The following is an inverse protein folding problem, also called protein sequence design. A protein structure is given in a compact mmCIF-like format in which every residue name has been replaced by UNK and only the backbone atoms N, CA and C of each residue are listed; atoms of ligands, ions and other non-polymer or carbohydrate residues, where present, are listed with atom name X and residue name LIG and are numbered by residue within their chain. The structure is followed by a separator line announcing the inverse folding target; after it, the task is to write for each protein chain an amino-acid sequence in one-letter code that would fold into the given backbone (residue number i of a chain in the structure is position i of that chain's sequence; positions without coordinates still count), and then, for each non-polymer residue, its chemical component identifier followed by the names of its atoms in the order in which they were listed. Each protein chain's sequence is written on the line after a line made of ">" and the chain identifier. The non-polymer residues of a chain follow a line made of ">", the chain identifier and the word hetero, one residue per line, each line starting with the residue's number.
data_IF_024057004753
#
_entry.id   IF_024057004753
#
_cell.length_a   1.000
_cell.length_b   1.000
_cell.length_c   1.000
_cell.angle_alpha   90.00
_cell.angle_beta   90.00
_cell.angle_gamma   90.00
#
_symmetry.space_group_name_H-M   'P 1'
#
loop_
_entity.id
_entity.type
_entity.pdbx_description
1 polymer ?
#
# COMPACT_ATOMS: atom_id res chain seq x y z
N UNK A 1 -8.94 22.68 -7.60
CA UNK A 1 -7.80 21.67 -8.03
C UNK A 1 -8.95 20.57 -7.07
N UNK A 2 -9.06 19.69 -7.73
CA UNK A 2 -10.35 18.63 -6.92
C UNK A 2 -9.29 17.39 -6.95
N UNK A 3 -9.14 16.62 -5.86
CA UNK A 3 -8.08 15.61 -5.91
C UNK A 3 -7.17 15.54 -4.45
N UNK A 4 -8.57 15.57 -3.54
CA UNK A 4 -7.92 15.01 -2.41
C UNK A 4 -7.17 14.02 -2.11
N UNK A 5 -5.73 13.80 -2.04
CA UNK A 5 -4.83 12.46 -1.59
C UNK A 5 -5.67 11.68 -0.32
N UNK A 6 -6.86 11.05 -0.46
CA UNK A 6 -7.57 10.79 0.32
C UNK A 6 -7.51 9.11 0.82
N UNK A 7 -6.21 8.83 1.91
CA UNK A 7 -6.40 7.78 2.56
C UNK A 7 -7.41 7.37 3.23
N UNK A 8 -7.58 5.61 3.06
CA UNK A 8 -8.13 4.90 4.36
C UNK A 8 -7.23 3.77 4.17
N UNK A 9 -7.30 3.53 5.68
CA UNK A 9 -6.85 2.53 6.20
C UNK A 9 -6.83 1.58 6.94
N UNK A 10 -7.09 -0.11 7.25
CA UNK A 10 -7.97 -0.89 8.17
C UNK A 10 -7.00 -1.67 7.81
N UNK A 11 -7.05 -2.40 9.46
CA UNK A 11 -6.33 -3.67 9.74
C UNK A 11 -6.55 -4.16 10.78
N UNK A 12 -6.75 -5.52 10.82
CA UNK A 12 -6.98 -6.36 12.26
C UNK A 12 -5.76 -7.15 12.85
N UNK A 13 -5.54 -7.81 13.95
CA UNK A 13 -4.91 -8.21 14.69
C UNK A 13 -5.04 -9.14 15.24
N UNK A 14 -5.18 -10.58 15.40
CA UNK A 14 -5.49 -11.65 16.42
C UNK A 14 -4.18 -12.40 16.85
N UNK A 15 -4.06 -12.71 18.12
CA UNK A 15 -3.03 -13.34 18.66
C UNK A 15 -4.09 -14.63 19.59
N UNK A 16 -3.60 -15.95 19.57
CA UNK A 16 -4.41 -17.26 19.43
C UNK A 16 -3.18 -18.13 20.78
N UNK A 17 -3.69 -18.66 21.82
CA UNK A 17 -2.91 -19.47 22.16
C UNK A 17 -2.63 -20.88 21.78
N UNK A 18 -1.87 -21.55 21.58
CA UNK A 18 -1.77 -22.69 21.20
C UNK A 18 -1.52 -23.62 22.12
N UNK A 19 -2.63 -24.48 22.53
CA UNK A 19 -2.84 -24.72 24.41
C UNK A 19 -1.85 -23.76 25.38
N UNK A 20 -1.36 -24.41 25.96
CA UNK A 20 -0.90 -24.08 27.02
C UNK A 20 0.63 -23.79 26.68
N UNK A 21 1.55 -24.13 25.74
CA UNK A 21 3.00 -24.10 25.53
C UNK A 21 3.49 -23.33 24.22
N UNK A 22 2.43 -22.82 23.32
CA UNK A 22 2.81 -21.89 22.42
C UNK A 22 1.42 -20.72 21.86
N UNK A 23 1.39 -20.19 20.82
CA UNK A 23 0.79 -19.13 20.27
C UNK A 23 1.28 -19.18 18.57
N UNK A 24 -0.06 -18.56 17.88
CA UNK A 24 -0.31 -18.02 16.76
C UNK A 24 -0.80 -16.72 17.17
N UNK A 25 0.02 -15.69 15.94
CA UNK A 25 -0.66 -14.07 16.04
C UNK A 25 -0.43 -14.03 14.33
N UNK A 26 -1.42 -13.22 14.11
CA UNK A 26 -1.90 -12.73 12.66
C UNK A 26 -2.03 -11.63 12.32
N UNK A 27 -1.71 -10.92 11.64
CA UNK A 27 -2.29 -9.38 11.34
C UNK A 27 -2.41 -9.45 9.91
N UNK A 28 -3.44 -8.50 9.92
CA UNK A 28 -3.50 -8.13 8.61
C UNK A 28 -3.80 -6.58 8.18
N UNK A 29 -3.30 -6.00 7.09
CA UNK A 29 -3.62 -4.19 7.06
C UNK A 29 -3.61 -4.09 5.35
N UNK A 30 -4.85 -3.21 5.27
CA UNK A 30 -4.87 -2.58 4.38
C UNK A 30 -4.99 -1.22 3.85
N UNK A 31 -4.61 -0.56 2.85
CA UNK A 31 -4.26 0.99 2.60
C UNK A 31 -4.48 1.07 0.93
N UNK A 32 -5.45 2.35 1.22
CA UNK A 32 -5.90 2.61 -0.26
C UNK A 32 -5.66 4.21 -0.25
N UNK A 33 -4.38 4.46 -1.28
CA UNK A 33 -4.71 6.25 -1.52
C UNK A 33 -5.26 6.43 -2.86
N UNK A 34 -6.16 7.44 -2.91
CA UNK A 34 -6.16 8.40 -4.14
C UNK A 34 -4.99 8.91 -4.65
N UNK A 35 -5.05 9.37 -6.37
CA UNK A 35 -4.28 10.43 -6.80
C UNK A 35 -4.44 11.46 -6.23
N UNK A 36 -2.32 12.29 -5.98
CA UNK A 36 -3.06 13.36 -5.26
C UNK A 36 -2.17 14.43 -7.03
N UNK A 37 -2.95 15.58 -6.95
CA UNK A 37 -2.45 16.29 -8.09
C UNK A 37 -1.63 17.63 -7.65
N UNK A 38 -0.29 17.80 -7.79
CA UNK A 38 -0.13 19.19 -7.67
C UNK A 38 0.34 20.20 -8.95
N UNK A 39 -0.19 19.88 -10.00
CA UNK A 39 -0.04 20.91 -11.04
C UNK A 39 -0.66 21.75 -11.59
N UNK A 40 -0.87 23.09 -12.03
CA UNK A 40 -1.35 23.77 -12.12
C UNK A 40 -1.69 23.88 -13.65
N UNK A 41 -2.56 25.22 -14.24
CA UNK A 41 -2.90 25.26 -15.64
C UNK A 41 -2.27 25.94 -16.26
N UNK A 42 -1.68 24.95 -17.48
CA UNK A 42 -0.76 24.85 -18.41
C UNK A 42 -1.24 26.26 -18.98
N UNK A 43 -0.21 27.23 -18.98
CA UNK A 43 -0.52 28.64 -19.79
C UNK A 43 -0.59 28.49 -21.17
N UNK A 44 -0.11 27.19 -21.92
CA UNK A 44 -0.20 27.76 -23.41
C UNK A 44 -1.20 26.81 -24.01
N UNK A 45 -2.16 25.79 -22.97
CA UNK A 45 -3.35 25.24 -23.58
C UNK A 45 -4.17 25.70 -22.77
N UNK A 46 -4.06 26.68 -22.23
CA UNK A 46 -5.54 26.97 -20.79
C UNK A 46 -6.17 25.56 -19.93
N UNK A 47 -5.51 24.31 -19.63
CA UNK A 47 -5.87 22.81 -19.53
C UNK A 47 -4.49 22.36 -18.43
N UNK A 48 -5.27 21.77 -17.56
CA UNK A 48 -4.54 21.13 -16.65
C UNK A 48 -4.04 19.65 -17.03
N UNK A 49 -2.98 19.97 -18.10
CA UNK A 49 -2.50 18.61 -19.32
C UNK A 49 -1.22 18.17 -18.37
N UNK A 50 -0.34 18.30 -17.53
CA UNK A 50 0.15 17.56 -16.74
C UNK A 50 -0.14 17.06 -15.47
N UNK A 51 -1.29 15.76 -15.53
CA UNK A 51 -1.94 15.30 -14.16
C UNK A 51 -0.82 14.52 -13.79
N UNK A 52 0.93 14.54 -14.06
CA UNK A 52 1.87 13.24 -13.75
C UNK A 52 2.25 13.68 -12.40
N UNK A 53 2.39 15.33 -12.06
CA UNK A 53 2.88 16.03 -10.41
C UNK A 53 1.64 15.54 -9.28
N UNK A 54 2.05 13.97 -8.67
CA UNK A 54 1.31 13.62 -7.54
C UNK A 54 1.83 12.54 -7.27
N UNK A 55 1.10 11.77 -6.22
CA UNK A 55 1.24 10.72 -6.05
C UNK A 55 0.40 9.69 -6.92
N UNK A 56 0.75 8.32 -6.88
CA UNK A 56 0.08 7.98 -7.70
C UNK A 56 -1.17 6.77 -6.98
N UNK A 57 -2.38 6.41 -7.42
CA UNK A 57 -3.56 5.70 -6.69
C UNK A 57 -2.89 4.64 -6.71
N UNK A 58 -2.54 3.75 -5.69
CA UNK A 58 -2.15 3.03 -4.93
C UNK A 58 -3.02 2.27 -3.57
N UNK A 59 -3.09 1.03 -3.86
CA UNK A 59 -3.89 -0.06 -3.18
C UNK A 59 -2.87 -0.69 -2.56
N UNK A 60 -2.52 -1.40 -0.85
CA UNK A 60 -1.65 -2.19 -0.61
C UNK A 60 -2.01 -3.24 0.34
N UNK A 61 -1.79 -4.62 0.19
CA UNK A 61 -2.77 -5.54 1.06
C UNK A 61 -1.23 -5.96 1.74
N UNK A 62 -1.09 -6.06 3.24
CA UNK A 62 0.35 -6.85 3.86
C UNK A 62 -0.62 -7.91 4.95
N UNK A 63 -0.10 -8.88 5.06
CA UNK A 63 -0.19 -10.04 5.99
C UNK A 63 1.06 -10.41 6.65
N UNK A 64 0.82 -10.44 8.68
CA UNK A 64 1.81 -11.17 9.07
C UNK A 64 1.36 -12.67 9.66
N UNK A 65 2.41 -13.42 9.96
CA UNK A 65 1.92 -14.55 10.68
C UNK A 65 3.36 -14.54 11.41
N UNK A 66 3.23 -14.86 12.86
CA UNK A 66 3.88 -15.43 13.90
C UNK A 66 3.79 -15.92 14.80
N UNK A 67 4.54 -17.07 14.97
CA UNK A 67 4.57 -18.43 15.73
C UNK A 67 5.09 -18.93 16.77
N UNK A 68 4.97 -19.27 18.08
CA UNK A 68 6.19 -20.20 18.91
C UNK A 68 5.37 -21.18 19.21
N UNK A 69 5.96 -22.29 19.70
CA UNK A 69 5.67 -23.67 20.29
C UNK A 69 6.90 -24.19 20.76
N UNK A 70 6.68 -24.56 22.07
CA UNK A 70 7.22 -25.54 23.23
C UNK A 70 7.22 -26.43 23.49
N UNK A 71 8.21 -27.93 22.87
CA UNK A 71 7.96 -28.81 23.40
C UNK A 71 7.85 -29.17 24.44
N UNK A 72 7.52 -30.71 24.72
CA UNK A 72 7.66 -31.08 26.46
C UNK A 72 9.08 -31.57 26.76
N UNK A 73 10.24 -32.03 25.55
CA UNK A 73 11.72 -31.97 25.82
C UNK A 73 12.14 -30.91 25.67
N UNK A 74 11.72 -29.47 25.98
CA UNK A 74 11.95 -28.34 26.09
C UNK A 74 13.06 -27.67 24.67
N UNK A 75 12.11 -28.45 23.51
CA UNK A 75 13.17 -27.72 22.18
C UNK A 75 11.68 -26.44 21.91
N UNK A 76 12.53 -25.83 21.10
CA UNK A 76 11.62 -24.50 21.11
C UNK A 76 11.36 -24.15 19.54
N UNK A 77 10.62 -24.26 18.71
CA UNK A 77 10.42 -23.85 17.41
C UNK A 77 9.42 -22.63 17.72
N UNK A 78 9.89 -21.47 16.25
CA UNK A 78 9.57 -20.60 16.31
C UNK A 78 9.33 -19.83 14.73
N UNK A 79 8.51 -19.23 14.48
CA UNK A 79 8.52 -18.70 12.70
C UNK A 79 8.04 -17.03 12.36
N UNK A 80 8.29 -16.60 11.91
CA UNK A 80 7.84 -15.51 11.44
C UNK A 80 7.39 -15.15 10.05
N UNK A 81 6.70 -14.76 9.46
CA UNK A 81 6.54 -14.62 8.03
C UNK A 81 5.67 -13.84 7.92
N UNK A 82 6.19 -13.03 6.44
CA UNK A 82 5.33 -11.53 6.45
C UNK A 82 4.75 -11.77 4.56
N UNK A 83 3.97 -11.03 3.85
CA UNK A 83 3.59 -10.95 2.66
C UNK A 83 3.13 -9.67 2.08
N UNK A 84 3.57 -9.44 1.69
CA UNK A 84 2.80 -8.16 0.87
C UNK A 84 2.76 -7.41 -0.60
N UNK A 85 1.41 -6.74 -0.91
CA UNK A 85 1.21 -6.79 -2.10
C UNK A 85 0.54 -5.00 -2.68
N UNK A 86 1.22 -4.58 -3.81
CA UNK A 86 0.97 -3.54 -4.10
C UNK A 86 0.04 -3.38 -5.51
N UNK A 87 -0.79 -2.53 -5.70
CA UNK A 87 -0.96 -2.19 -7.40
C UNK A 87 -1.21 -0.58 -7.02
N UNK A 88 -0.46 -0.24 -8.01
CA UNK A 88 -0.52 1.50 -8.64
C UNK A 88 -1.13 1.65 -9.94
N UNK A 89 -1.28 2.32 -9.83
CA UNK A 89 -2.37 3.32 -11.40
C UNK A 89 -1.82 4.76 -11.42
N UNK A 90 -1.18 4.47 -12.66
CA UNK A 90 -0.67 6.07 -12.94
C UNK A 90 -1.60 6.92 -14.16
N UNK A 91 -1.50 8.24 -13.81
CA UNK A 91 -2.14 9.21 -14.79
C UNK A 91 -1.43 9.17 -16.12
N UNK A 92 -1.86 9.25 -17.51
CA UNK A 92 -1.25 9.14 -18.82
C UNK A 92 -0.79 10.49 -18.97
N UNK A 93 0.23 11.10 -19.41
CA UNK A 93 0.73 11.98 -19.89
C UNK A 93 0.45 12.05 -21.43
N UNK A 94 -0.25 13.60 -21.88
CA UNK A 94 -0.22 13.76 -23.46
C UNK A 94 0.34 14.79 -23.51
N UNK A 95 1.33 15.05 -24.37
CA UNK A 95 2.42 15.92 -25.03
C UNK A 95 1.84 16.44 -26.56
N UNK A 96 1.38 17.76 -26.65
CA UNK A 96 1.31 17.78 -28.05
C UNK A 96 2.78 18.02 -28.55
N UNK A 97 2.56 17.52 -30.35
CA UNK A 97 3.52 17.18 -31.31
C UNK A 97 4.84 18.76 -31.36
N UNK A 98 5.80 18.40 -30.88
CA UNK A 98 7.11 20.05 -31.14
C UNK A 98 7.40 19.84 -32.37
N UNK A 99 6.55 20.72 -33.55
CA UNK A 99 7.43 21.09 -34.67
C UNK A 99 9.09 21.58 -34.35
N UNK A 100 9.69 20.47 -34.74
CA UNK A 100 11.83 21.20 -35.24
C UNK A 100 11.36 22.01 -36.24
N UNK A 101 11.48 23.32 -36.08
CA UNK A 101 11.72 24.07 -37.78
C UNK A 101 13.06 24.62 -37.27
#
# INVERSE_FOLDING_TARGET
>A
MKGDGFVVQAGAEKGLKLGSSGFVDLSFDYRHQDHTFRSGTDNRTGTDTLRVVGDPATTRYDAALNAGYTFENGIEAYTTETYAHRFTDIMQVYRVPSRLS
#
